data_IF_960625418136
#
_entry.id   IF_960625418136
#
_cell.length_a   1.000
_cell.length_b   1.000
_cell.length_c   1.000
_cell.angle_alpha   90.00
_cell.angle_beta   90.00
_cell.angle_gamma   90.00
#
_symmetry.space_group_name_H-M   'P 1'
#
loop_
_entity.id
_entity.type
_entity.pdbx_description
1 polymer ?
#
# COMPACT_ATOMS: atom_id res chain seq x y z
N UNK A 1 17.98 -10.78 7.53
CA UNK A 1 17.63 -10.55 5.85
C UNK A 1 15.98 -10.64 5.98
N UNK A 2 15.52 -9.54 4.96
CA UNK A 2 14.26 -9.31 4.70
C UNK A 2 13.54 -10.29 3.65
N UNK A 3 12.98 -11.25 4.39
CA UNK A 3 12.27 -12.31 2.80
C UNK A 3 11.32 -11.87 2.02
N UNK A 4 10.55 -10.53 2.24
CA UNK A 4 9.29 -10.19 1.55
C UNK A 4 9.61 -8.45 1.51
N UNK A 5 9.60 -7.83 0.36
CA UNK A 5 9.26 -6.36 0.12
C UNK A 5 8.27 -5.93 -0.98
N UNK A 6 8.26 -4.17 -0.55
CA UNK A 6 7.21 -3.97 -1.67
C UNK A 6 7.85 -2.16 -1.64
N UNK A 7 7.07 -2.07 -2.26
CA UNK A 7 7.32 -0.44 -2.64
C UNK A 7 5.94 0.46 -2.30
N UNK A 8 7.03 1.90 -1.88
CA UNK A 8 5.95 2.99 -1.47
C UNK A 8 6.39 3.67 -2.20
N UNK A 9 5.26 4.94 -2.15
CA UNK A 9 5.30 6.30 -2.66
C UNK A 9 5.00 7.23 -2.03
N UNK A 10 5.20 8.50 -1.77
CA UNK A 10 4.52 9.88 -0.20
C UNK A 10 3.12 9.60 -1.14
N UNK A 11 2.25 10.03 -0.66
CA UNK A 11 1.25 10.68 -0.82
C UNK A 11 1.47 12.47 -0.84
N UNK A 12 1.31 13.30 -1.58
CA UNK A 12 1.34 14.78 -1.82
C UNK A 12 -0.30 15.88 -1.67
N UNK A 13 -1.35 14.40 -2.00
CA UNK A 13 -2.09 15.32 -2.46
C UNK A 13 -3.94 14.57 -1.40
N UNK A 14 -4.35 15.17 -0.86
CA UNK A 14 -5.59 15.43 0.15
C UNK A 14 -6.25 13.97 -0.86
N UNK A 15 -6.53 14.50 -2.19
CA UNK A 15 -7.67 13.76 -2.57
C UNK A 15 -7.25 11.98 -2.47
N UNK A 16 -5.61 11.93 -2.89
CA UNK A 16 -4.98 10.33 -3.43
C UNK A 16 -4.86 9.83 -1.64
N UNK A 17 -5.28 10.77 -1.08
CA UNK A 17 -4.89 10.03 0.91
C UNK A 17 -6.42 9.52 0.56
N UNK A 18 -7.59 10.25 0.58
CA UNK A 18 -8.98 9.64 1.04
C UNK A 18 -9.66 8.72 -0.38
N UNK A 19 -8.64 8.61 -1.32
CA UNK A 19 -9.37 7.47 -2.64
C UNK A 19 -9.03 5.97 -2.34
N UNK A 20 -10.29 5.55 -1.98
CA UNK A 20 -10.31 3.97 -2.06
C UNK A 20 -9.16 3.24 -2.78
N UNK A 21 -9.09 3.95 -4.36
CA UNK A 21 -8.96 2.83 -5.26
C UNK A 21 -6.87 2.83 -4.83
N UNK A 22 -6.33 4.20 -3.84
CA UNK A 22 -5.04 4.53 -3.57
C UNK A 22 -4.93 3.64 -2.08
N UNK A 23 -4.55 2.49 -1.95
CA UNK A 23 -3.64 1.60 -0.85
C UNK A 23 -2.68 2.13 0.10
N UNK A 24 -3.20 2.67 1.27
CA UNK A 24 -2.36 3.29 1.97
C UNK A 24 -2.02 2.44 2.58
N UNK A 25 -0.82 2.80 3.26
CA UNK A 25 0.33 1.43 4.33
C UNK A 25 0.78 2.35 5.07
N UNK A 26 0.73 1.87 6.57
CA UNK A 26 1.36 1.96 7.95
C UNK A 26 2.77 1.34 7.67
N UNK A 27 3.68 2.65 8.04
CA UNK A 27 5.10 2.00 8.20
C UNK A 27 5.71 2.53 10.28
N UNK A 28 6.50 1.03 10.35
CA UNK A 28 6.69 0.88 11.59
C UNK A 28 8.50 2.12 10.93
N UNK A 29 8.75 2.78 12.64
CA UNK A 29 10.28 2.93 12.34
C UNK A 29 11.38 2.17 11.65
N UNK A 30 11.02 0.70 11.90
CA UNK A 30 12.41 -0.05 11.10
C UNK A 30 12.01 0.13 9.75
N UNK A 31 10.95 0.47 9.43
CA UNK A 31 10.68 0.47 7.70
C UNK A 31 9.94 -0.47 7.41
N UNK A 32 9.15 -1.69 8.22
CA UNK A 32 8.09 -2.98 7.87
C UNK A 32 6.85 -2.00 7.81
N UNK A 33 5.87 -2.64 6.76
CA UNK A 33 4.82 -2.05 6.91
C UNK A 33 4.20 -2.92 8.10
N UNK A 34 3.21 -2.02 8.68
CA UNK A 34 2.52 -2.67 10.11
C UNK A 34 0.92 -3.27 9.42
N UNK A 35 0.55 -2.04 8.62
CA UNK A 35 -0.86 -2.33 8.21
C UNK A 35 -0.51 -1.69 6.67
N UNK A 36 -2.40 -2.35 5.77
CA UNK A 36 -2.43 -2.19 4.48
C UNK A 36 -3.90 -1.28 4.67
N UNK A 37 -4.47 -0.71 4.08
CA UNK A 37 -5.73 -0.30 4.04
C UNK A 37 -6.35 0.35 2.81
N UNK A 38 -7.45 0.34 2.34
CA UNK A 38 -8.25 0.97 1.21
C UNK A 38 -8.30 2.65 1.99
N UNK A 39 -8.98 2.59 3.71
CA UNK A 39 -9.04 3.69 4.30
C UNK A 39 -7.88 4.38 4.62
N UNK A 40 -7.91 5.75 4.63
CA UNK A 40 -7.39 6.79 4.65
C UNK A 40 -6.15 6.81 6.89
N UNK A 41 -5.08 5.81 6.44
CA UNK A 41 -4.50 5.28 7.90
C UNK A 41 -2.92 5.98 7.80
N UNK A 42 -2.36 6.64 8.93
CA UNK A 42 -3.27 6.27 10.29
C UNK A 42 -3.86 7.51 10.21
N UNK A 43 -5.12 7.25 11.13
CA UNK A 43 -6.19 8.48 11.55
C UNK A 43 -5.19 9.63 12.21
N UNK A 44 -5.35 10.57 12.00
CA UNK A 44 -4.72 12.13 12.55
C UNK A 44 -5.52 12.18 13.69
N UNK A 45 -5.46 11.63 14.79
CA UNK A 45 -6.31 12.54 16.09
C UNK A 45 -6.92 14.29 16.38
N UNK A 46 -7.56 15.03 16.30
CA UNK A 46 -7.85 15.87 16.38
C UNK A 46 -7.07 17.16 15.20
N UNK A 47 -7.10 16.50 14.08
CA UNK A 47 -7.02 17.32 12.48
C UNK A 47 -7.62 16.90 11.62
N UNK A 48 -8.44 17.48 10.85
CA UNK A 48 -9.84 17.80 10.12
C UNK A 48 -8.79 16.59 8.65
N UNK A 49 -9.40 15.67 7.98
CA UNK A 49 -8.48 14.76 7.51
C UNK A 49 -8.23 15.71 6.29
N UNK A 50 -8.72 16.54 5.97
CA UNK A 50 -8.27 17.25 4.19
C UNK A 50 -7.00 18.37 4.92
N UNK A 51 -6.53 18.01 5.67
CA UNK A 51 -5.13 18.44 6.34
C UNK A 51 -4.05 17.68 6.79
N UNK A 52 -4.76 16.60 6.95
CA UNK A 52 -3.49 15.17 7.53
C UNK A 52 -2.18 15.33 6.86
N UNK A 53 -2.19 15.53 5.52
CA UNK A 53 -1.13 15.57 4.72
C UNK A 53 0.11 16.66 4.95
N UNK A 54 -0.58 17.48 5.38
CA UNK A 54 0.49 19.10 5.93
C UNK A 54 0.97 18.45 6.97
N UNK A 55 0.07 17.34 8.43
CA UNK A 55 0.75 17.30 9.44
C UNK A 55 1.82 16.40 9.53
N UNK A 56 1.16 14.99 8.65
CA UNK A 56 2.19 14.02 8.61
C UNK A 56 1.75 13.48 7.14
N UNK A 57 3.32 12.45 7.12
CA UNK A 57 3.38 12.07 5.71
C UNK A 57 2.65 10.52 5.58
N UNK A 58 2.02 10.26 4.88
CA UNK A 58 1.46 9.17 4.27
C UNK A 58 1.87 8.66 2.79
N UNK A 59 1.83 7.30 3.07
CA UNK A 59 2.14 6.40 2.00
C UNK A 59 1.30 5.24 1.06
N UNK A 60 1.49 5.58 -0.11
CA UNK A 60 0.85 5.14 -1.14
C UNK A 60 1.31 3.42 -1.07
N UNK A 61 0.91 2.89 -1.37
CA UNK A 61 1.25 1.47 -1.58
C UNK A 61 1.95 1.29 -3.09
N UNK A 62 2.53 0.23 -3.81
CA UNK A 62 2.97 0.46 -5.18
C UNK A 62 2.74 -1.43 -5.54
N UNK A 63 1.80 -1.89 -6.36
CA UNK A 63 1.79 -3.20 -6.07
C UNK A 63 2.86 -3.74 -7.16
N UNK A 64 3.58 -4.43 -6.39
CA UNK A 64 5.31 -4.64 -6.88
C UNK A 64 6.28 -5.14 -5.80
N UNK A 65 5.99 -6.18 -5.59
CA UNK A 65 6.40 -7.20 -4.71
C UNK A 65 8.00 -8.39 -4.91
N UNK A 66 9.47 -7.88 -3.50
CA UNK A 66 10.06 -8.69 -3.99
C UNK A 66 10.08 -9.79 -2.74
N UNK A 67 10.39 -10.86 -3.71
CA UNK A 67 10.14 -12.24 -2.53
C UNK A 67 11.50 -13.55 -2.86
N UNK A 68 11.90 -14.15 -1.57
CA UNK A 68 12.70 -15.27 -2.22
C UNK A 68 11.76 -16.54 -2.28
N UNK A 69 12.26 -17.64 -2.77
CA UNK A 69 11.87 -18.92 -3.76
C UNK A 69 11.34 -19.57 -2.17
N UNK A 70 11.73 -19.18 -0.99
CA UNK A 70 10.71 -19.72 0.37
C UNK A 70 9.57 -19.00 0.80
N UNK A 71 9.34 -17.95 0.61
CA UNK A 71 8.55 -17.27 1.02
C UNK A 71 7.55 -17.30 -0.25
N UNK A 72 7.49 -17.27 -1.65
CA UNK A 72 6.63 -17.80 -2.71
C UNK A 72 6.17 -19.27 -2.52
N UNK A 73 7.04 -19.97 -1.93
CA UNK A 73 6.54 -21.39 -2.25
C UNK A 73 5.15 -21.61 -0.36
N UNK A 74 5.79 -20.58 0.81
CA UNK A 74 5.50 -20.80 1.63
C UNK A 74 4.10 -19.85 1.97
N UNK A 75 3.88 -18.75 0.61
CA UNK A 75 2.45 -18.16 0.09
C UNK A 75 1.37 -19.28 -0.05
N UNK A 76 2.00 -20.09 -1.47
CA UNK A 76 0.91 -21.08 -1.76
C UNK A 76 0.61 -22.20 -0.96
N UNK A 77 0.58 -22.26 0.45
CA UNK A 77 0.02 -23.01 1.07
C UNK A 77 -0.74 -22.20 2.58
N UNK A 78 -0.43 -20.78 2.42
CA UNK A 78 -1.64 -20.09 3.10
C UNK A 78 -3.03 -20.27 2.72
N UNK A 79 -3.75 -20.35 4.22
CA UNK A 79 -5.27 -20.49 3.44
C UNK A 79 -5.83 -18.42 3.66
N UNK A 80 -6.81 -18.04 2.48
CA UNK A 80 -6.88 -17.08 2.48
C UNK A 80 -7.56 -16.33 4.12
N UNK A 81 -7.37 -15.19 4.06
CA UNK A 81 -8.02 -14.53 5.39
C UNK A 81 -9.01 -13.56 5.26
N UNK A 82 -10.16 -13.09 6.63
CA UNK A 82 -10.94 -12.26 6.14
C UNK A 82 -10.62 -10.65 5.71
N UNK A 83 -9.70 -10.39 6.45
CA UNK A 83 -8.52 -9.26 6.35
C UNK A 83 -8.72 -9.31 4.89
N UNK A 84 -8.38 -9.74 4.19
CA UNK A 84 -7.43 -10.00 2.49
C UNK A 84 -8.72 -9.91 2.04
N UNK A 85 -9.87 -10.47 2.16
CA UNK A 85 -11.53 -10.32 1.77
C UNK A 85 -12.24 -9.26 1.86
N UNK A 86 -12.05 -8.10 3.31
CA UNK A 86 -12.68 -7.47 3.56
C UNK A 86 -12.14 -6.00 2.78
N UNK A 87 -10.62 -5.87 2.42
CA UNK A 87 -9.94 -4.85 2.12
C UNK A 87 -9.57 -5.16 0.84
N UNK A 88 -10.03 -6.61 0.38
CA UNK A 88 -9.35 -7.13 -1.40
C UNK A 88 -8.21 -6.92 -1.54
N UNK A 89 -7.17 -7.23 -0.42
CA UNK A 89 -5.85 -7.17 -0.74
C UNK A 89 -5.08 -8.40 -0.19
N UNK A 90 -4.50 -9.30 -1.54
CA UNK A 90 -3.40 -10.01 -0.94
C UNK A 90 -2.27 -10.14 -0.06
N UNK A 91 -1.87 -8.81 0.30
CA UNK A 91 -0.69 -8.52 1.12
C UNK A 91 -1.22 -8.93 2.32
N UNK A 92 -2.32 -8.61 2.31
CA UNK A 92 -2.83 -8.94 4.07
C UNK A 92 -2.91 -10.47 4.56
N UNK A 93 -2.69 -11.31 3.32
CA UNK A 93 -2.53 -12.84 4.01
C UNK A 93 -1.31 -12.77 4.70
N UNK A 94 -0.21 -12.08 3.76
CA UNK A 94 1.08 -12.57 4.07
C UNK A 94 1.31 -11.63 5.63
N UNK A 95 0.64 -10.89 6.13
CA UNK A 95 0.80 -10.14 7.40
C UNK A 95 -0.07 -11.02 8.36
N UNK A 96 -1.07 -11.44 8.22
CA UNK A 96 -2.12 -12.30 8.76
C UNK A 96 -1.45 -13.54 9.25
N UNK A 97 -0.78 -14.46 8.66
CA UNK A 97 0.69 -15.11 8.82
C UNK A 97 1.83 -14.93 9.54
N UNK A 98 2.20 -13.25 10.20
CA UNK A 98 2.82 -13.35 10.67
C UNK A 98 3.82 -12.98 10.05
N UNK A 99 3.72 -13.05 8.85
CA UNK A 99 5.43 -12.75 7.74
C UNK A 99 4.73 -11.04 7.73
N UNK A 100 6.17 -10.51 7.30
CA UNK A 100 6.74 -9.03 7.56
C UNK A 100 7.23 -8.60 6.21
N UNK A 101 6.54 -7.49 5.87
CA UNK A 101 7.07 -6.86 4.68
C UNK A 101 8.18 -5.54 5.07
N UNK A 102 9.43 -5.53 4.38
CA UNK A 102 10.17 -4.40 4.30
C UNK A 102 9.60 -3.10 3.22
N UNK A 103 9.65 -2.11 3.64
CA UNK A 103 8.99 -1.06 2.32
C UNK A 103 10.70 -0.40 1.28
N UNK A 104 10.27 -0.32 0.47
CA UNK A 104 11.14 0.48 -0.42
C UNK A 104 10.16 1.67 -0.68
N UNK A 105 11.17 2.97 -0.52
CA UNK A 105 10.49 3.87 -0.60
C UNK A 105 10.60 4.71 -2.57
N UNK A 106 9.92 5.06 -3.01
CA UNK A 106 10.62 5.09 -4.23
C UNK A 106 9.67 6.93 -4.79
N UNK A 107 10.14 7.52 -5.65
CA UNK A 107 9.53 8.75 -6.10
C UNK A 107 8.87 8.24 -7.39
N UNK A 108 8.76 6.79 -8.20
CA UNK A 108 7.68 6.69 -8.60
C UNK A 108 5.98 6.65 -8.28
N UNK A 109 5.38 7.23 -9.06
CA UNK A 109 4.15 7.48 -8.57
C UNK A 109 3.05 6.88 -9.99
N UNK A 110 2.65 5.75 -9.62
CA UNK A 110 2.02 4.82 -10.65
C UNK A 110 0.72 5.44 -11.15
N UNK A 111 0.08 5.43 -12.72
CA UNK A 111 -1.08 5.81 -12.93
C UNK A 111 -1.90 4.28 -12.70
N UNK A 112 -2.50 4.53 -11.66
CA UNK A 112 -3.98 3.10 -11.80
C UNK A 112 -4.56 3.59 -12.77
N UNK A 113 -5.30 2.33 -13.58
CA UNK A 113 -5.50 2.51 -14.98
C UNK A 113 -7.26 1.67 -15.32
N UNK A 114 -8.20 2.63 -13.70
CA UNK A 114 -9.47 1.59 -13.39
C UNK A 114 -10.66 2.21 -14.48
N UNK A 115 -10.48 2.99 -15.13
CA UNK A 115 -11.19 4.08 -16.18
C UNK A 115 -11.30 4.07 -17.49
N UNK A 116 -11.69 4.12 -18.64
CA UNK A 116 -11.70 4.74 -19.89
C UNK A 116 -11.14 6.02 -19.76
N UNK A 117 -11.03 6.69 -18.29
CA UNK A 117 -10.63 8.15 -18.66
C UNK A 117 -9.09 8.15 -18.29
N UNK A 118 -8.71 7.11 -17.26
CA UNK A 118 -7.27 6.69 -16.79
C UNK A 118 -6.28 6.76 -17.99
N UNK A 119 -7.34 5.44 -18.58
CA UNK A 119 -6.42 4.85 -19.97
C UNK A 119 -5.98 6.33 -20.74
N UNK A 120 -7.04 7.31 -20.92
CA UNK A 120 -6.67 8.28 -22.07
C UNK A 120 -5.42 9.33 -21.42
N UNK A 121 -5.70 9.48 -20.07
CA UNK A 121 -4.97 9.88 -19.48
C UNK A 121 -3.28 9.43 -19.55
N UNK A 122 -3.13 8.53 -19.33
CA UNK A 122 -1.73 7.53 -19.10
C UNK A 122 -1.36 7.78 -21.02
N UNK A 123 -2.42 7.56 -21.75
CA UNK A 123 -1.88 8.34 -23.08
C UNK A 123 -0.80 9.16 -23.35
N UNK A 124 -1.63 10.41 -22.74
CA UNK A 124 -0.91 11.68 -22.76
C UNK A 124 0.21 12.05 -21.93
N UNK A 125 0.89 10.73 -21.08
CA UNK A 125 1.99 10.62 -20.94
C UNK A 125 3.26 9.99 -21.39
N UNK A 126 3.17 9.47 -22.25
CA UNK A 126 4.09 8.61 -23.07
C UNK A 126 4.49 9.50 -24.26
#
# INVERSE_FOLDING_TARGET
QCALVTAVSKITETERLLAASVVKVVRGENGQALYFSRSPIPHLRGVDSREWIKHRTYWAHIGVYGYNRATLARYLQLAPTELEATESLEQLRFLAHGMTFQTVITDYHPIAIDTPEDMEAARKRV
#
